data_IF_992397578526
#
_entry.id   IF_992397578526
#
_cell.length_a   1.000
_cell.length_b   1.000
_cell.length_c   1.000
_cell.angle_alpha   90.00
_cell.angle_beta   90.00
_cell.angle_gamma   90.00
#
_symmetry.space_group_name_H-M   'P 1'
#
loop_
_entity.id
_entity.type
_entity.pdbx_description
1 polymer ?
#
# COMPACT_ATOMS: atom_id res chain seq x y z
N UNK A 1 -50.26 -25.83 -66.06
CA UNK A 1 -49.67 -25.29 -65.84
C UNK A 1 -49.28 -24.93 -64.14
N UNK A 2 -48.66 -25.85 -63.44
CA UNK A 2 -48.98 -25.42 -61.78
C UNK A 2 -47.48 -24.57 -61.70
N UNK A 3 -47.81 -23.22 -60.94
CA UNK A 3 -46.66 -22.52 -60.28
C UNK A 3 -46.19 -23.34 -59.20
N UNK A 4 -44.99 -23.25 -59.13
CA UNK A 4 -44.61 -24.16 -57.92
C UNK A 4 -43.95 -22.49 -56.89
N UNK A 5 -44.53 -22.24 -56.17
CA UNK A 5 -44.41 -20.97 -55.03
C UNK A 5 -43.19 -21.61 -54.31
N UNK A 6 -42.09 -21.86 -54.16
CA UNK A 6 -40.67 -21.67 -53.62
C UNK A 6 -40.84 -21.20 -52.54
N UNK A 7 -40.98 -21.61 -51.21
CA UNK A 7 -41.32 -20.83 -49.57
C UNK A 7 -39.44 -20.79 -49.28
N UNK A 8 -38.72 -19.80 -49.23
CA UNK A 8 -37.27 -19.35 -48.75
C UNK A 8 -37.30 -19.62 -47.19
N UNK A 9 -36.89 -20.18 -46.54
CA UNK A 9 -36.80 -20.51 -44.92
C UNK A 9 -36.52 -19.22 -44.07
N UNK A 10 -37.40 -18.80 -43.42
CA UNK A 10 -36.99 -17.72 -42.44
C UNK A 10 -36.07 -18.20 -41.67
N UNK A 11 -35.16 -16.35 -41.29
CA UNK A 11 -34.21 -16.55 -41.08
C UNK A 11 -34.32 -17.13 -39.51
N UNK A 12 -33.43 -17.68 -38.98
CA UNK A 12 -33.54 -18.09 -37.69
C UNK A 12 -32.97 -17.19 -36.91
N UNK A 13 -33.30 -16.48 -35.43
CA UNK A 13 -33.41 -15.71 -34.65
C UNK A 13 -31.98 -16.60 -33.84
N UNK A 14 -30.88 -15.44 -34.35
CA UNK A 14 -29.71 -15.68 -33.65
C UNK A 14 -30.03 -15.21 -31.62
N UNK A 15 -29.78 -16.15 -30.87
CA UNK A 15 -30.13 -16.25 -29.65
C UNK A 15 -28.89 -15.48 -29.21
N UNK A 16 -28.74 -14.37 -28.63
CA UNK A 16 -27.41 -13.61 -28.25
C UNK A 16 -27.73 -14.10 -26.44
N UNK A 17 -26.81 -15.35 -26.57
CA UNK A 17 -26.27 -15.54 -24.92
C UNK A 17 -25.53 -14.53 -24.75
N UNK A 18 -25.60 -13.52 -24.47
CA UNK A 18 -24.38 -12.41 -23.59
C UNK A 18 -24.28 -12.81 -22.33
N UNK A 19 -23.20 -13.79 -22.57
CA UNK A 19 -22.13 -14.32 -21.69
C UNK A 19 -21.66 -13.29 -20.85
N UNK A 20 -22.01 -12.45 -19.99
CA UNK A 20 -21.76 -11.50 -18.89
C UNK A 20 -20.28 -12.29 -18.50
N UNK A 21 -18.98 -12.04 -19.25
CA UNK A 21 -17.80 -11.99 -18.64
C UNK A 21 -17.82 -11.35 -17.70
N UNK A 22 -17.04 -11.27 -16.14
CA UNK A 22 -16.78 -10.32 -15.22
C UNK A 22 -15.84 -9.36 -15.75
N UNK A 23 -15.82 -7.87 -16.37
CA UNK A 23 -15.37 -7.21 -16.72
C UNK A 23 -14.25 -6.52 -15.51
N UNK A 24 -14.37 -7.27 -14.24
CA UNK A 24 -13.80 -6.52 -13.40
C UNK A 24 -12.09 -7.30 -13.24
N UNK A 25 -11.60 -8.16 -13.52
CA UNK A 25 -10.83 -8.96 -13.10
C UNK A 25 -9.92 -8.29 -14.11
N UNK A 26 -9.64 -7.65 -15.13
CA UNK A 26 -8.74 -7.36 -16.17
C UNK A 26 -8.19 -6.29 -15.90
N UNK A 27 -9.42 -4.85 -15.28
CA UNK A 27 -8.46 -3.54 -15.03
C UNK A 27 -7.90 -3.18 -14.17
N UNK A 28 -7.55 -4.38 -13.36
CA UNK A 28 -7.02 -4.14 -11.92
C UNK A 28 -5.23 -4.96 -12.56
N UNK A 29 -5.16 -5.55 -13.44
CA UNK A 29 -3.95 -6.51 -13.78
C UNK A 29 -3.20 -5.80 -14.89
N UNK A 30 -4.26 -4.94 -15.57
CA UNK A 30 -4.08 -3.76 -16.82
C UNK A 30 -3.00 -2.54 -15.98
N UNK A 31 -3.66 -2.22 -14.87
CA UNK A 31 -2.44 -1.15 -14.22
C UNK A 31 -1.65 -1.34 -13.41
N UNK A 32 -1.56 -2.08 -12.99
CA UNK A 32 -0.19 -2.80 -12.08
C UNK A 32 0.53 -3.22 -13.20
N UNK A 33 0.10 -3.82 -14.32
CA UNK A 33 1.33 -3.39 -15.76
C UNK A 33 1.60 -2.47 -16.10
N UNK A 34 0.41 -1.62 -16.36
CA UNK A 34 1.16 -0.27 -17.20
C UNK A 34 2.28 0.53 -16.06
N UNK A 35 1.65 0.60 -14.33
CA UNK A 35 2.75 0.94 -13.66
C UNK A 35 4.10 0.43 -13.72
N UNK A 36 4.31 -0.82 -13.95
CA UNK A 36 5.66 -1.62 -13.89
C UNK A 36 6.22 -1.02 -14.99
N UNK A 37 5.37 -1.27 -16.28
CA UNK A 37 6.16 -0.83 -17.23
C UNK A 37 6.71 0.96 -17.43
N UNK A 38 6.11 1.77 -16.42
CA UNK A 38 6.13 3.69 -16.70
C UNK A 38 7.55 3.36 -15.62
N UNK A 39 7.19 2.69 -14.48
CA UNK A 39 8.08 2.86 -13.37
C UNK A 39 9.42 1.77 -13.32
N UNK A 40 9.36 0.70 -13.82
CA UNK A 40 10.22 -0.53 -14.23
C UNK A 40 9.80 -1.64 -12.52
N UNK A 41 9.01 -0.80 -12.01
CA UNK A 41 8.67 -1.59 -10.45
C UNK A 41 8.09 -2.81 -10.50
N UNK A 42 8.02 -3.80 -10.18
CA UNK A 42 7.31 -4.80 -10.26
C UNK A 42 6.79 -5.32 -8.52
N UNK A 43 5.33 -5.52 -8.09
CA UNK A 43 4.98 -5.92 -7.04
C UNK A 43 5.45 -7.64 -6.90
N UNK A 44 5.38 -7.46 -5.52
CA UNK A 44 5.53 -9.11 -5.11
C UNK A 44 3.86 -9.62 -4.68
N UNK A 45 4.18 -10.63 -3.59
CA UNK A 45 3.31 -11.52 -3.32
C UNK A 45 2.49 -10.89 -2.60
N UNK A 46 0.53 -10.50 -2.72
CA UNK A 46 -0.03 -9.88 -2.20
C UNK A 46 -0.61 -10.44 -0.55
N UNK A 47 -0.51 -9.51 0.28
CA UNK A 47 -0.77 -10.04 1.58
C UNK A 47 -2.26 -9.66 1.68
N UNK A 48 -2.90 -10.19 2.86
CA UNK A 48 -4.19 -10.71 3.54
C UNK A 48 -4.76 -9.06 3.31
N UNK A 49 -4.18 -7.97 3.06
CA UNK A 49 -4.74 -6.82 2.45
C UNK A 49 -4.42 -6.31 1.27
N UNK A 50 -4.41 -6.97 0.44
CA UNK A 50 -4.31 -7.07 -0.91
C UNK A 50 -3.72 -5.78 -1.44
N UNK A 51 -2.02 -5.73 -0.62
CA UNK A 51 -1.37 -5.13 -1.18
C UNK A 51 0.12 -5.89 -1.10
N UNK A 52 1.26 -5.66 -1.72
CA UNK A 52 2.47 -6.55 -2.10
C UNK A 52 3.08 -5.79 -0.77
N UNK A 53 3.39 -7.91 -0.19
CA UNK A 53 4.72 -7.57 0.63
C UNK A 53 6.00 -6.92 0.35
N UNK A 54 6.24 -6.71 -0.85
CA UNK A 54 7.64 -6.47 -1.26
C UNK A 54 7.42 -5.88 -2.67
N UNK A 55 8.59 -4.96 -2.92
CA UNK A 55 8.21 -4.14 -4.35
C UNK A 55 9.54 -4.17 -4.72
N UNK A 56 10.12 -4.73 -6.34
CA UNK A 56 11.69 -4.69 -6.48
C UNK A 56 12.08 -4.28 -7.81
N UNK A 57 12.60 -3.47 -8.34
CA UNK A 57 12.99 -2.39 -9.28
C UNK A 57 13.72 -1.36 -8.82
N UNK A 58 14.87 -1.15 -9.54
CA UNK A 58 15.60 -0.09 -9.19
C UNK A 58 15.20 0.95 -10.36
N UNK A 59 15.13 2.08 -9.09
CA UNK A 59 15.20 3.72 -9.22
C UNK A 59 16.75 4.14 -8.58
N UNK A 60 17.46 4.89 -10.02
CA UNK A 60 18.44 5.34 -9.55
C UNK A 60 18.14 6.67 -9.65
N UNK A 61 19.40 7.41 -8.27
CA UNK A 61 19.18 8.60 -7.96
C UNK A 61 19.60 9.69 -9.10
N UNK A 62 18.48 10.64 -9.42
CA UNK A 62 19.03 11.89 -10.37
C UNK A 62 20.20 13.21 -9.67
N UNK A 63 20.48 12.96 -10.13
CA UNK A 63 22.24 14.38 -9.83
C UNK A 63 21.84 14.93 -9.10
N UNK A 64 20.43 15.30 -8.79
CA UNK A 64 20.26 16.65 -7.62
C UNK A 64 20.61 15.78 -5.83
N UNK A 65 21.62 16.08 -5.46
CA UNK A 65 21.97 16.04 -4.08
C UNK A 65 20.54 15.85 -3.03
N UNK A 66 19.61 15.51 -3.55
CA UNK A 66 18.94 15.33 -2.06
C UNK A 66 19.95 14.18 -0.94
N UNK A 67 18.78 14.61 -0.30
CA UNK A 67 19.14 13.50 1.53
C UNK A 67 18.68 11.80 0.31
N UNK A 68 19.91 11.09 1.38
CA UNK A 68 19.08 9.64 1.20
C UNK A 68 17.94 9.05 1.49
N UNK A 69 17.54 10.20 2.81
CA UNK A 69 15.83 9.91 3.14
C UNK A 69 14.83 10.66 1.95
N UNK A 70 15.06 11.62 1.36
CA UNK A 70 14.34 12.21 0.38
C UNK A 70 14.63 11.08 -0.79
N UNK A 71 15.38 10.47 -1.30
CA UNK A 71 15.86 9.48 -2.07
C UNK A 71 14.71 8.19 -2.07
N UNK A 72 14.84 7.66 -1.01
CA UNK A 72 14.07 6.71 -0.63
C UNK A 72 12.91 7.14 -0.37
N UNK A 73 12.39 8.39 0.00
CA UNK A 73 11.04 8.73 -0.10
C UNK A 73 10.39 9.07 -1.59
N UNK A 74 11.28 9.48 -2.43
CA UNK A 74 11.04 9.23 -3.37
C UNK A 74 11.05 8.04 -4.80
N UNK A 75 11.48 6.45 -3.70
CA UNK A 75 11.09 5.48 -4.35
C UNK A 75 9.84 5.00 -3.73
N UNK A 76 9.28 5.41 -2.44
CA UNK A 76 8.20 5.25 -1.99
C UNK A 76 6.97 5.92 -2.53
N UNK A 77 7.51 7.11 -3.01
CA UNK A 77 6.05 7.66 -4.45
C UNK A 77 6.13 7.07 -5.49
N UNK A 78 7.20 6.68 -6.11
CA UNK A 78 6.84 5.64 -7.04
C UNK A 78 6.49 4.49 -7.41
N UNK A 79 6.13 4.00 -5.83
CA UNK A 79 5.72 2.41 -5.78
C UNK A 79 4.41 2.84 -5.10
N UNK A 80 4.09 3.95 -4.97
CA UNK A 80 2.54 4.18 -4.02
C UNK A 80 1.61 3.80 -4.89
N UNK A 81 1.28 3.81 -5.57
CA UNK A 81 0.18 3.48 -6.97
C UNK A 81 0.22 1.63 -6.51
N UNK A 82 0.98 0.91 -6.32
CA UNK A 82 1.17 -0.40 -6.55
C UNK A 82 0.64 -1.01 -4.83
N UNK A 83 1.65 0.21 -3.83
CA UNK A 83 0.91 0.04 -2.34
C UNK A 83 -0.15 0.28 -2.21
N UNK A 84 -1.56 1.15 -3.11
CA UNK A 84 -2.09 1.47 -2.67
C UNK A 84 -2.13 2.82 -1.34
N UNK A 85 -1.26 3.69 -2.15
CA UNK A 85 -0.97 4.53 -0.72
C UNK A 85 -1.35 6.04 -1.77
N UNK A 86 -2.19 6.73 -1.27
CA UNK A 86 -2.86 8.11 -1.72
C UNK A 86 -2.01 9.28 -1.18
N UNK A 87 -0.80 9.29 -0.48
CA UNK A 87 -0.14 10.43 0.28
C UNK A 87 0.97 9.91 0.40
N UNK A 88 1.73 9.49 0.16
CA UNK A 88 2.88 8.77 0.44
C UNK A 88 4.03 9.63 1.43
N UNK A 89 3.89 10.97 0.82
CA UNK A 89 4.82 11.90 1.60
C UNK A 89 4.53 12.06 3.14
N UNK A 90 3.10 12.10 3.01
CA UNK A 90 2.69 12.60 4.70
C UNK A 90 2.46 11.30 5.46
N UNK A 91 2.07 10.04 4.81
CA UNK A 91 1.87 9.13 5.66
C UNK A 91 3.54 8.41 5.52
N UNK A 92 4.25 8.31 5.19
CA UNK A 92 5.37 7.90 5.49
C UNK A 92 6.84 8.78 6.03
N UNK A 93 7.22 8.60 6.96
CA UNK A 93 8.43 9.49 7.89
C UNK A 93 9.37 8.60 8.43
N UNK A 94 10.70 8.74 7.89
CA UNK A 94 11.68 8.61 7.75
C UNK A 94 12.39 8.04 9.52
N UNK A 95 12.24 6.62 10.14
CA UNK A 95 12.61 6.43 11.07
C UNK A 95 13.83 6.05 11.64
N UNK A 96 15.02 5.86 10.46
CA UNK A 96 16.01 5.20 11.15
C UNK A 96 16.76 4.95 9.51
N UNK A 97 17.88 5.47 9.41
CA UNK A 97 19.03 5.63 8.02
C UNK A 97 20.46 4.57 8.54
N UNK A 98 21.01 3.20 7.57
CA UNK A 98 21.87 2.47 8.17
C UNK A 98 22.72 2.26 6.79
N UNK A 99 23.58 1.99 6.81
CA UNK A 99 24.37 1.57 5.63
C UNK A 99 25.25 0.25 6.27
N UNK A 100 25.17 -1.09 5.72
CA UNK A 100 25.72 -1.65 6.62
C UNK A 100 26.92 -2.46 5.12
N UNK A 101 27.75 -3.40 5.95
CA UNK A 101 28.96 -3.85 5.58
C UNK A 101 29.52 -3.98 3.68
N UNK A 102 28.19 -4.64 3.42
CA UNK A 102 28.11 -5.04 2.04
C UNK A 102 27.65 -3.25 0.95
N UNK A 103 27.80 -2.15 1.59
CA UNK A 103 27.45 -1.39 1.48
C UNK A 103 25.94 -0.96 0.97
N UNK A 104 25.43 -2.00 1.50
CA UNK A 104 23.62 -1.80 1.19
C UNK A 104 22.96 -0.76 1.89
N UNK A 105 22.63 0.65 1.60
CA UNK A 105 21.51 1.13 2.97
C UNK A 105 20.20 1.09 2.36
N UNK A 106 20.05 0.86 3.97
CA UNK A 106 18.49 0.44 4.81
C UNK A 106 18.14 1.64 4.72
N UNK A 107 16.59 2.20 4.87
CA UNK A 107 16.09 3.18 5.06
C UNK A 107 14.40 2.53 5.50
N UNK A 108 14.99 2.82 6.83
CA UNK A 108 13.12 2.75 7.59
C UNK A 108 12.18 3.67 7.76
N UNK A 109 10.74 2.95 7.25
CA UNK A 109 9.79 4.72 7.45
C UNK A 109 8.76 3.66 8.15
N UNK A 110 8.27 4.52 9.15
CA UNK A 110 7.04 4.24 10.08
C UNK A 110 5.61 4.98 9.06
N UNK A 111 4.77 3.94 8.84
CA UNK A 111 3.39 4.67 8.27
C UNK A 111 2.06 5.24 9.33
N UNK A 112 2.15 6.63 9.42
CA UNK A 112 1.30 7.43 9.44
C UNK A 112 -0.28 7.74 9.21
N UNK A 113 -1.18 8.09 9.90
CA UNK A 113 -2.78 8.33 9.52
C UNK A 113 -2.60 9.77 10.19
N UNK A 114 -2.53 11.23 9.68
CA UNK A 114 -2.72 12.25 10.11
C UNK A 114 -1.00 12.23 11.23
N UNK A 115 -0.86 12.44 12.65
CA UNK A 115 0.30 12.88 13.04
C UNK A 115 0.51 11.45 14.36
N UNK A 116 -0.35 10.49 13.82
CA UNK A 116 -0.67 9.45 14.70
C UNK A 116 0.29 7.95 14.04
N UNK A 117 1.20 7.56 14.86
CA UNK A 117 2.12 6.00 13.96
C UNK A 117 1.09 5.15 14.04
N UNK A 118 0.97 4.19 13.00
CA UNK A 118 0.13 2.77 12.94
C UNK A 118 0.80 2.12 13.12
N UNK A 119 0.51 1.21 14.52
CA UNK A 119 1.48 0.21 14.69
C UNK A 119 1.33 -1.11 14.14
N UNK A 120 2.69 -1.88 14.05
CA UNK A 120 3.41 -2.61 13.19
C UNK A 120 3.17 -2.12 11.68
N UNK A 121 3.23 -0.83 11.34
CA UNK A 121 3.30 -0.41 9.82
C UNK A 121 4.47 0.25 10.02
N UNK A 122 4.90 -0.57 9.10
CA UNK A 122 6.74 0.04 9.00
C UNK A 122 6.86 -1.05 7.87
N UNK A 123 7.99 0.08 6.80
CA UNK A 123 8.47 -0.76 5.59
C UNK A 123 10.53 -0.18 5.75
N UNK A 124 10.79 -1.02 4.87
CA UNK A 124 12.22 -0.69 4.60
C UNK A 124 13.22 -0.35 3.19
N UNK A 125 13.44 0.48 2.55
CA UNK A 125 13.43 0.78 1.01
C UNK A 125 15.01 0.59 1.44
N UNK A 126 15.69 -0.22 0.37
CA UNK A 126 17.49 -0.72 0.25
C UNK A 126 17.63 -0.45 -0.91
N UNK A 127 19.00 0.11 -0.83
CA UNK A 127 19.90 -0.01 -2.26
C UNK A 127 21.08 0.46 -1.72
N UNK A 128 21.80 0.65 -3.20
CA UNK A 128 23.23 1.10 -2.79
C UNK A 128 23.87 2.59 -3.29
N UNK A 129 24.37 2.89 -3.99
CA UNK A 129 25.08 4.46 -3.98
C UNK A 129 24.74 5.01 -5.45
N UNK A 130 24.44 3.59 -6.15
CA UNK A 130 23.63 4.00 -7.54
C UNK A 130 21.94 4.50 -7.67
N UNK A 131 21.77 3.87 -6.57
CA UNK A 131 19.63 3.78 -6.33
C UNK A 131 19.01 3.20 -5.33
N UNK A 132 17.70 3.14 -5.71
CA UNK A 132 16.80 2.17 -4.56
C UNK A 132 16.68 1.14 -5.67
N UNK A 133 16.27 -0.41 -4.70
CA UNK A 133 16.07 -1.43 -5.95
C UNK A 133 15.06 -2.23 -5.22
N UNK A 134 14.68 -2.37 -3.90
CA UNK A 134 13.94 -2.78 -2.97
C UNK A 134 13.53 -2.45 -1.73
N UNK A 135 11.96 -2.84 -2.20
CA UNK A 135 11.11 -2.38 -0.93
C UNK A 135 10.33 -3.41 -0.24
N UNK A 136 10.67 -3.53 1.21
CA UNK A 136 10.00 -4.82 1.87
C UNK A 136 8.98 -4.24 3.27
N UNK A 137 8.09 -4.69 3.83
CA UNK A 137 7.46 -4.45 5.17
C UNK A 137 6.39 -4.59 5.17
N UNK A 138 6.01 -4.44 6.39
CA UNK A 138 4.45 -4.67 6.27
C UNK A 138 3.51 -3.12 6.73
N UNK A 139 2.78 -2.81 5.97
CA UNK A 139 2.05 -1.49 5.92
C UNK A 139 0.36 -1.78 5.48
N UNK A 140 -0.62 -0.22 5.98
CA UNK A 140 -1.89 -0.57 5.61
C UNK A 140 -2.04 0.17 3.84
N UNK A 141 -3.00 0.06 3.18
CA UNK A 141 -3.54 1.19 2.27
C UNK A 141 -3.83 2.18 3.10
N UNK A 142 -3.59 3.61 2.31
CA UNK A 142 -4.36 4.64 2.73
C UNK A 142 -5.45 5.00 3.59
N UNK A 143 -5.18 4.48 5.00
CA UNK A 143 -6.96 4.62 5.81
C UNK A 143 -7.66 5.49 5.64
N UNK A 144 -8.65 5.77 5.28
CA UNK A 144 -9.88 6.52 5.31
C UNK A 144 -10.43 7.11 6.86
N UNK A 145 -9.41 7.42 7.15
CA UNK A 145 -9.62 8.00 8.91
C UNK A 145 -10.07 9.63 8.66
N UNK A 146 -10.74 10.00 9.06
CA UNK A 146 -11.12 11.50 9.05
C UNK A 146 -11.22 12.64 9.93
N UNK A 147 -10.97 11.45 11.26
CA UNK A 147 -10.26 12.40 12.48
C UNK A 147 -9.48 11.11 13.46
N UNK A 148 -8.70 11.90 14.07
CA UNK A 148 -7.72 11.56 14.47
C UNK A 148 -7.16 12.32 16.16
N UNK A 149 -8.44 12.70 16.46
CA UNK A 149 -8.73 13.42 17.83
C UNK A 149 -9.05 12.67 18.93
N UNK A 150 -7.98 12.46 19.86
CA UNK A 150 -8.28 11.11 21.00
C UNK A 150 -10.04 11.74 21.42
N UNK A 151 -10.65 10.55 21.76
CA UNK A 151 -11.96 11.09 22.42
C UNK A 151 -12.32 10.86 23.71
N UNK A 152 -11.17 10.07 24.43
CA UNK A 152 -10.84 9.91 25.59
C UNK A 152 -9.29 10.92 26.58
N UNK A 153 -9.67 10.95 27.54
CA UNK A 153 -8.90 11.27 28.38
C UNK A 153 -7.71 10.68 28.81
N UNK A 154 -6.19 10.65 29.49
CA UNK A 154 -5.43 9.17 29.19
C UNK A 154 -5.75 8.73 30.83
N UNK A 155 -6.54 9.72 31.64
CA UNK A 155 -6.88 8.92 33.01
C UNK A 155 -8.38 8.11 32.66
N UNK A 156 -9.23 8.79 32.11
CA UNK A 156 -10.42 8.16 31.54
C UNK A 156 -10.07 6.42 31.13
N UNK A 157 -9.36 6.50 30.16
CA UNK A 157 -8.60 5.51 29.36
C UNK A 157 -8.20 4.21 30.44
N UNK A 158 -7.17 4.84 31.04
CA UNK A 158 -6.76 4.03 32.55
C UNK A 158 -7.38 3.52 33.37
N UNK A 159 -8.74 4.41 33.69
CA UNK A 159 -9.71 3.91 34.38
C UNK A 159 -10.84 2.52 34.18
N UNK A 160 -11.26 2.84 32.28
CA UNK A 160 -11.65 2.28 32.08
C UNK A 160 -10.91 0.66 31.63
N UNK A 161 -9.71 0.03 31.67
CA UNK A 161 -8.85 -0.49 31.71
C UNK A 161 -8.73 -1.14 33.21
N UNK A 162 -8.49 -0.53 34.07
CA UNK A 162 -8.78 -0.89 35.68
C UNK A 162 -10.14 -1.78 35.82
N UNK A 163 -11.00 -1.35 35.12
CA UNK A 163 -12.34 -1.34 35.38
C UNK A 163 -12.93 -2.96 34.96
N UNK A 164 -12.04 -3.17 33.36
CA UNK A 164 -12.41 -4.03 32.65
C UNK A 164 -11.54 -5.24 33.22
N UNK A 165 -10.33 -5.32 33.29
CA UNK A 165 -9.14 -6.11 34.05
C UNK A 165 -9.52 -6.43 35.47
N UNK A 166 -10.72 -5.68 36.31
CA UNK A 166 -10.58 -5.86 37.63
C UNK A 166 -9.46 -5.80 38.30
N UNK A 167 -8.76 -4.94 38.34
CA UNK A 167 -7.40 -5.01 38.89
C UNK A 167 -7.22 -3.60 39.35
N UNK A 168 -7.21 -3.95 41.27
CA UNK A 168 -6.88 -2.83 41.87
C UNK A 168 -5.69 -2.39 42.09
N UNK A 169 -4.66 -2.35 40.91
CA UNK A 169 -3.30 -2.10 41.02
C UNK A 169 -3.07 -0.33 41.17
N UNK A 170 -2.67 0.14 42.51
CA UNK A 170 -2.48 1.28 42.26
C UNK A 170 -0.94 1.60 41.61
N UNK A 171 -0.86 1.88 40.25
CA UNK A 171 0.43 2.28 39.69
C UNK A 171 0.81 3.74 40.15
N UNK A 172 1.54 4.04 41.17
CA UNK A 172 2.09 5.17 41.62
C UNK A 172 3.00 5.37 40.32
N UNK A 173 2.67 6.66 39.16
CA UNK A 173 3.27 7.90 38.47
C UNK A 173 4.57 7.11 37.71
N UNK A 174 4.39 5.84 36.86
CA UNK A 174 5.80 5.65 35.38
C UNK A 174 4.50 5.31 34.66
N UNK A 175 3.65 6.08 34.33
CA UNK A 175 3.69 6.22 32.56
C UNK A 175 3.51 7.36 31.89
N UNK A 176 5.12 7.98 31.48
CA UNK A 176 5.58 8.75 30.57
C UNK A 176 4.89 8.20 28.98
N UNK A 177 3.54 8.74 28.96
CA UNK A 177 3.12 8.38 27.33
C UNK A 177 4.69 8.84 26.27
N UNK A 178 5.10 7.51 25.51
CA UNK A 178 5.97 8.00 24.68
C UNK A 178 5.02 7.74 23.17
#
# INVERSE_FOLDING_TARGET
SADQIRLLPKPIKESTNQTTHPEVAFTSLDQSSLIAVKTGLKPGILNERNVPSYIEGKINFNGNRSSIANQALDYVVAAAPLMKIKNPIDEFKVSHVQTDDLKITHVRMQQYVGNLPIYGAEIIVHGDDEGFDFLNGSYFPSPEITNTTANLEDVQALNTVKSDLQVTVNYENDITAV
#
